data_IF_278462844123
#
_entry.id   IF_278462844123
#
_cell.length_a   1.000
_cell.length_b   1.000
_cell.length_c   1.000
_cell.angle_alpha   90.00
_cell.angle_beta   90.00
_cell.angle_gamma   90.00
#
_symmetry.space_group_name_H-M   'P 1'
#
loop_
_entity.id
_entity.type
_entity.pdbx_description
1 polymer ?
#
# COMPACT_ATOMS: atom_id res chain seq x y z
N UNK A 1 3.08 -18.36 -17.25
CA UNK A 1 2.83 -17.38 -16.85
C UNK A 1 4.31 -16.64 -15.80
N UNK A 2 5.46 -16.09 -16.19
CA UNK A 2 6.35 -15.37 -15.18
C UNK A 2 5.61 -14.86 -14.02
N UNK A 3 6.14 -15.39 -12.87
CA UNK A 3 5.64 -14.55 -11.88
C UNK A 3 6.21 -13.30 -11.91
N UNK A 4 5.22 -12.28 -10.96
CA UNK A 4 5.12 -11.19 -10.46
C UNK A 4 6.12 -10.93 -9.45
N UNK A 5 7.42 -10.26 -9.52
CA UNK A 5 8.72 -9.76 -8.75
C UNK A 5 8.26 -8.85 -7.64
N UNK A 6 8.06 -9.53 -6.47
CA UNK A 6 8.31 -8.36 -5.34
C UNK A 6 9.18 -8.65 -4.25
N UNK A 7 9.71 -7.64 -4.11
CA UNK A 7 10.92 -7.23 -3.42
C UNK A 7 11.05 -5.90 -2.90
N UNK A 8 10.80 -6.34 -1.52
CA UNK A 8 10.55 -5.31 -0.20
C UNK A 8 11.82 -4.82 0.70
N UNK A 9 12.30 -3.96 1.38
CA UNK A 9 13.05 -3.83 2.85
C UNK A 9 13.01 -3.07 3.45
N UNK A 10 12.96 -2.99 4.38
CA UNK A 10 13.46 -1.86 5.74
C UNK A 10 14.76 -1.33 5.67
N UNK A 11 15.34 0.52 5.20
CA UNK A 11 16.34 0.71 5.28
C UNK A 11 16.16 1.80 6.39
N UNK A 12 17.48 1.16 7.26
CA UNK A 12 17.78 2.46 8.60
C UNK A 12 18.62 3.91 7.42
N UNK A 13 18.15 5.18 7.70
CA UNK A 13 18.01 6.38 7.30
C UNK A 13 18.73 7.08 8.32
N UNK A 14 18.84 6.70 10.13
CA UNK A 14 19.44 7.37 10.92
C UNK A 14 18.99 6.59 11.86
N UNK A 15 18.99 7.09 13.25
CA UNK A 15 19.24 6.16 14.66
C UNK A 15 18.24 5.75 14.85
N UNK A 16 17.23 6.74 14.46
CA UNK A 16 16.14 6.42 14.65
C UNK A 16 14.65 6.69 13.29
N UNK A 17 15.15 6.63 12.02
CA UNK A 17 14.74 7.37 10.99
C UNK A 17 14.93 5.63 9.70
N UNK A 18 13.77 5.53 9.74
CA UNK A 18 13.50 4.23 8.35
C UNK A 18 12.86 4.36 7.39
N UNK A 19 13.24 3.85 6.25
CA UNK A 19 12.45 4.42 4.73
C UNK A 19 12.21 3.07 3.90
N UNK A 20 11.54 2.84 3.31
CA UNK A 20 10.66 1.69 2.60
C UNK A 20 11.28 1.46 0.96
N UNK A 21 12.40 0.80 1.05
CA UNK A 21 12.70 0.24 -0.14
C UNK A 21 11.93 -0.43 -0.94
N UNK A 22 11.62 -0.49 -1.97
CA UNK A 22 10.89 -1.77 -2.91
C UNK A 22 10.71 -2.09 -4.24
N UNK A 23 10.75 -3.51 -5.09
CA UNK A 23 10.81 -3.46 -6.38
C UNK A 23 9.64 -4.11 -6.56
N UNK A 24 8.52 -4.00 -7.62
CA UNK A 24 7.50 -4.19 -7.94
C UNK A 24 7.15 -4.50 -9.32
N UNK A 25 7.31 -5.69 -9.86
CA UNK A 25 7.11 -5.74 -11.20
C UNK A 25 5.50 -6.33 -11.47
N UNK A 26 5.03 -5.21 -12.26
CA UNK A 26 3.71 -5.46 -12.86
C UNK A 26 3.37 -5.74 -14.30
N UNK A 27 3.21 -6.76 -14.59
CA UNK A 27 3.55 -7.33 -16.02
C UNK A 27 1.90 -8.12 -16.98
N UNK A 28 0.95 -7.72 -16.52
CA UNK A 28 -0.27 -7.68 -17.16
C UNK A 28 -1.90 -6.51 -17.17
N UNK A 29 -2.03 -6.12 -17.83
CA UNK A 29 -3.38 -5.70 -18.23
C UNK A 29 -4.36 -5.72 -16.86
N UNK A 30 -4.87 -4.41 -16.30
CA UNK A 30 -5.99 -4.78 -15.59
C UNK A 30 -7.44 -4.06 -16.33
N UNK A 31 -8.31 -4.82 -16.14
CA UNK A 31 -9.59 -4.49 -16.91
C UNK A 31 -10.85 -3.99 -15.76
N UNK A 32 -12.54 -3.52 -16.26
CA UNK A 32 -13.54 -3.01 -15.61
C UNK A 32 -13.73 -3.92 -14.47
N UNK A 33 -13.29 -5.44 -14.74
CA UNK A 33 -13.54 -6.22 -13.56
C UNK A 33 -12.74 -6.74 -12.30
N UNK A 34 -11.33 -6.10 -13.13
CA UNK A 34 -10.58 -5.90 -11.44
C UNK A 34 -10.74 -5.15 -10.33
N UNK A 35 -10.84 -5.98 -9.42
CA UNK A 35 -11.23 -5.44 -7.95
C UNK A 35 -10.34 -5.44 -6.55
N UNK A 36 -10.42 -4.85 -6.03
CA UNK A 36 -9.28 -4.57 -4.80
C UNK A 36 -10.37 -4.49 -3.51
N UNK A 37 -9.53 -4.55 -2.27
CA UNK A 37 -10.09 -4.38 -0.87
C UNK A 37 -9.15 -4.57 0.05
N UNK A 38 -9.33 -3.65 1.00
CA UNK A 38 -8.19 -4.05 2.34
C UNK A 38 -8.70 -3.65 3.64
N UNK A 39 -8.39 -4.69 4.14
CA UNK A 39 -8.46 -4.52 5.86
C UNK A 39 -7.43 -4.20 6.67
N UNK A 40 -7.36 -3.60 7.30
CA UNK A 40 -6.72 -3.11 8.45
C UNK A 40 -6.79 -3.49 10.15
N UNK A 41 -5.68 -3.83 10.54
CA UNK A 41 -5.86 -4.47 12.20
C UNK A 41 -4.71 -3.78 13.29
N UNK A 42 -5.22 -3.75 14.39
CA UNK A 42 -4.31 -3.27 15.73
C UNK A 42 -3.76 -4.27 16.38
N UNK A 43 -2.76 -4.49 17.00
CA UNK A 43 -2.34 -5.09 18.43
C UNK A 43 -1.22 -4.18 19.18
N UNK A 44 -1.73 -4.72 20.11
CA UNK A 44 -0.71 -4.07 21.04
C UNK A 44 0.43 -4.40 21.54
N UNK A 45 0.48 -5.61 21.46
CA UNK A 45 1.90 -6.30 21.15
C UNK A 45 2.63 -6.70 19.98
N UNK A 46 1.98 -6.39 19.20
CA UNK A 46 2.60 -7.36 17.74
C UNK A 46 2.46 -8.47 17.23
N UNK A 47 1.81 -9.05 18.77
CA UNK A 47 1.76 -10.80 18.64
C UNK A 47 0.35 -11.26 17.53
N UNK A 48 0.65 -12.64 16.49
CA UNK A 48 -0.52 -12.80 15.43
C UNK A 48 -2.05 -12.78 16.00
N UNK A 49 -1.98 -13.56 17.46
CA UNK A 49 -3.08 -13.96 17.79
C UNK A 49 -4.03 -12.33 18.53
N UNK A 50 -3.00 -11.35 19.18
CA UNK A 50 -3.08 -9.99 19.05
C UNK A 50 -4.05 -8.86 18.28
N UNK A 51 -4.09 -9.24 16.60
CA UNK A 51 -4.30 -8.38 16.05
C UNK A 51 -6.03 -8.31 15.94
N UNK A 52 -6.76 -7.34 16.00
CA UNK A 52 -8.15 -6.98 16.05
C UNK A 52 -8.48 -6.34 14.59
N UNK A 53 -10.03 -6.88 14.27
CA UNK A 53 -9.93 -5.93 13.26
C UNK A 53 -10.24 -3.84 13.22
N UNK A 54 -10.12 -3.37 12.59
CA UNK A 54 -10.17 -1.96 12.54
C UNK A 54 -11.60 -1.47 11.78
N UNK A 55 -12.23 -0.91 12.03
CA UNK A 55 -13.44 -0.21 10.94
C UNK A 55 -12.64 0.59 10.18
N UNK A 56 -11.16 0.67 9.94
CA UNK A 56 -10.79 0.85 8.74
C UNK A 56 -9.98 0.25 7.36
N UNK A 57 -11.31 0.80 6.49
CA UNK A 57 -10.70 -0.34 5.19
C UNK A 57 -11.13 0.37 3.82
N UNK A 58 -10.47 -0.28 2.84
CA UNK A 58 -10.74 0.06 1.90
C UNK A 58 -11.93 -1.06 1.57
N UNK A 59 -13.31 -0.82 1.39
CA UNK A 59 -14.12 -1.55 0.83
C UNK A 59 -14.04 -2.08 -0.97
N UNK A 60 -14.34 -2.94 -1.23
CA UNK A 60 -14.59 -4.12 -1.88
C UNK A 60 -15.38 -2.90 -3.31
N UNK A 61 -14.55 -3.15 -4.09
CA UNK A 61 -14.59 -1.59 -5.55
C UNK A 61 -13.57 -1.91 -6.35
N UNK A 62 -14.01 -1.11 -7.66
CA UNK A 62 -13.20 -1.29 -9.28
C UNK A 62 -11.73 -1.02 -8.67
N UNK A 63 -10.65 -1.76 -9.43
CA UNK A 63 -9.39 -1.22 -9.21
C UNK A 63 -9.55 0.41 -9.92
N UNK A 64 -9.79 0.16 -10.91
CA UNK A 64 -9.69 2.22 -11.13
C UNK A 64 -10.41 3.43 -10.55
N UNK A 65 -11.38 2.79 -9.96
CA UNK A 65 -11.87 3.35 -8.37
C UNK A 65 -11.18 3.40 -7.16
N UNK A 66 -9.99 2.57 -6.62
CA UNK A 66 -9.32 2.98 -5.59
C UNK A 66 -8.10 3.29 -6.55
N UNK A 67 -7.90 3.64 -7.39
CA UNK A 67 -6.73 4.10 -8.07
C UNK A 67 -7.33 5.86 -8.00
N UNK A 68 -7.87 6.11 -8.58
CA UNK A 68 -8.55 7.75 -8.77
C UNK A 68 -9.17 8.31 -7.18
N UNK A 69 -9.41 7.27 -5.85
CA UNK A 69 -9.61 7.46 -4.60
C UNK A 69 -8.25 7.33 -3.44
N UNK A 70 -8.27 6.09 -2.88
CA UNK A 70 -7.30 5.60 -2.07
C UNK A 70 -5.92 5.87 -2.55
N UNK A 71 -5.57 5.13 -4.11
CA UNK A 71 -4.08 5.20 -4.16
C UNK A 71 -3.76 6.64 -4.90
N UNK A 72 -4.82 7.93 -5.30
CA UNK A 72 -4.05 8.85 -5.05
C UNK A 72 -3.78 10.01 -3.90
N UNK A 73 -5.22 9.54 -3.09
CA UNK A 73 -4.65 10.46 -1.62
C UNK A 73 -4.17 10.28 -0.73
N UNK A 74 -3.55 8.40 -0.58
CA UNK A 74 -2.35 7.62 -0.15
C UNK A 74 -1.14 7.72 -0.42
N UNK A 75 -1.52 7.20 -1.17
CA UNK A 75 -0.34 5.90 -1.77
C UNK A 75 0.54 6.91 -2.73
N UNK A 76 -0.07 7.95 -3.39
CA UNK A 76 0.66 8.86 -4.14
C UNK A 76 1.72 10.33 -3.30
N UNK A 77 0.82 10.39 -2.34
CA UNK A 77 0.65 11.46 -1.65
C UNK A 77 2.36 11.34 -0.85
N UNK A 78 1.74 10.06 -0.15
CA UNK A 78 3.24 9.19 0.67
C UNK A 78 3.95 8.26 -0.04
N UNK A 79 4.14 8.35 -1.19
CA UNK A 79 5.16 7.49 -1.83
C UNK A 79 5.43 7.65 -3.32
N UNK A 80 4.81 8.92 -3.77
CA UNK A 80 5.25 9.48 -5.32
C UNK A 80 6.61 10.43 -5.16
N UNK A 81 6.89 10.76 -3.85
CA UNK A 81 7.98 11.71 -4.19
C UNK A 81 9.81 11.02 -4.42
N UNK A 82 9.65 9.61 -3.96
CA UNK A 82 10.43 8.74 -3.47
C UNK A 82 10.42 7.19 -4.81
N UNK A 83 9.54 7.56 -5.69
CA UNK A 83 8.82 6.28 -6.62
C UNK A 83 8.94 6.96 -8.37
N UNK A 84 8.50 5.65 -8.83
CA UNK A 84 8.63 5.99 -10.60
C UNK A 84 6.85 5.23 -10.63
N UNK A 85 6.04 6.00 -9.68
CA UNK A 85 4.58 5.18 -9.34
C UNK A 85 3.77 5.94 -10.20
N UNK A 86 3.03 5.71 -10.83
CA UNK A 86 2.19 6.52 -11.68
C UNK A 86 1.29 8.11 -11.26
N UNK A 87 1.64 9.21 -11.79
CA UNK A 87 1.36 10.25 -10.85
C UNK A 87 0.19 10.96 -12.34
N UNK A 88 -0.86 11.59 -12.01
CA UNK A 88 -1.86 12.13 -12.88
C UNK A 88 -2.68 12.96 -12.07
N UNK A 89 -2.87 14.33 -13.10
CA UNK A 89 -3.71 15.66 -12.27
C UNK A 89 -5.36 15.30 -12.11
N UNK A 90 -5.85 14.55 -13.26
CA UNK A 90 -6.94 14.44 -13.20
C UNK A 90 -7.55 12.99 -13.02
N UNK A 91 -8.17 12.84 -14.06
CA UNK A 91 -8.63 11.30 -13.45
C UNK A 91 -7.84 10.06 -14.24
N UNK A 92 -7.15 8.85 -13.39
CA UNK A 92 -5.94 8.24 -14.07
C UNK A 92 -6.98 7.09 -15.78
N UNK A 93 -5.96 7.02 -16.34
CA UNK A 93 -6.41 7.16 -17.92
C UNK A 93 -5.78 5.22 -17.89
N UNK A 94 -6.94 4.52 -17.77
CA UNK A 94 -6.53 2.62 -18.13
C UNK A 94 -6.20 2.20 -19.26
N UNK A 95 -5.53 1.09 -19.32
CA UNK A 95 -4.64 0.74 -18.27
C UNK A 95 -3.77 0.95 -17.33
N UNK A 96 -3.87 0.11 -16.06
CA UNK A 96 -2.60 0.56 -15.42
C UNK A 96 -1.14 -0.22 -16.18
N UNK A 97 -0.23 0.86 -16.25
CA UNK A 97 1.13 0.63 -17.18
C UNK A 97 1.50 -0.25 -16.62
N UNK A 98 1.79 -1.56 -17.67
CA UNK A 98 3.00 -2.41 -17.03
C UNK A 98 4.63 -1.78 -16.81
N UNK A 99 5.31 -2.26 -15.93
CA UNK A 99 6.24 -1.65 -15.56
C UNK A 99 6.67 -1.90 -14.48
N UNK A 100 8.37 -2.27 -13.94
CA UNK A 100 9.06 -2.42 -12.84
C UNK A 100 9.08 -1.19 -11.74
N UNK A 101 8.26 -0.94 -10.95
CA UNK A 101 7.93 -0.07 -10.37
C UNK A 101 9.12 -0.13 -8.89
N UNK A 102 9.55 0.64 -8.85
CA UNK A 102 10.63 0.95 -7.84
C UNK A 102 10.19 2.41 -7.16
N UNK A 103 10.58 2.06 -5.68
CA UNK A 103 10.27 2.87 -4.53
C UNK A 103 11.79 2.72 -3.79
N UNK A 104 12.47 3.97 -3.57
CA UNK A 104 13.92 4.14 -2.73
C UNK A 104 13.58 4.76 -1.34
N UNK A 105 13.65 4.03 -0.41
CA UNK A 105 14.06 5.11 0.65
C UNK A 105 12.73 5.96 1.61
N UNK A 106 11.81 5.20 1.04
CA UNK A 106 10.24 6.22 1.12
C UNK A 106 10.46 6.63 2.79
N UNK A 107 9.75 7.22 2.83
CA UNK A 107 9.66 7.78 4.31
C UNK A 107 7.55 7.85 4.16
N UNK A 108 6.83 7.53 5.10
CA UNK A 108 5.54 7.29 5.01
C UNK A 108 5.33 8.79 6.18
N UNK A 109 4.77 9.67 5.58
CA UNK A 109 4.10 10.93 6.19
C UNK A 109 3.03 10.71 6.93
N UNK A 110 2.01 10.15 6.53
CA UNK A 110 0.58 10.30 7.40
C UNK A 110 -0.76 10.53 5.67
N UNK A 111 -0.06 11.49 5.05
CA UNK A 111 -1.32 11.59 4.48
C UNK A 111 -2.32 10.60 3.87
N UNK A 112 -3.59 11.22 3.84
CA UNK A 112 -4.90 10.53 3.84
C UNK A 112 -5.13 9.15 4.44
N UNK A 113 -3.88 9.54 5.32
CA UNK A 113 -4.24 8.26 6.65
C UNK A 113 -5.41 8.85 7.79
N UNK A 114 -5.87 8.36 8.71
CA UNK A 114 -6.64 8.13 9.61
C UNK A 114 -5.91 9.15 10.49
N UNK A 115 -6.66 10.54 11.04
CA UNK A 115 -6.23 11.76 11.75
C UNK A 115 -5.62 10.82 13.52
N UNK A 116 -6.29 10.44 14.03
CA UNK A 116 -5.86 9.95 15.16
C UNK A 116 -6.01 7.94 15.09
N UNK A 117 -4.31 7.86 15.38
CA UNK A 117 -4.24 6.24 15.18
C UNK A 117 -3.16 6.03 16.34
N UNK A 118 -3.58 6.11 17.39
CA UNK A 118 -2.63 5.53 18.84
C UNK A 118 -1.71 4.59 18.35
N UNK A 119 -0.25 4.74 19.58
CA UNK A 119 0.61 3.77 19.02
C UNK A 119 0.53 2.22 19.33
N UNK A 120 1.13 1.26 18.59
CA UNK A 120 0.92 -0.31 18.67
C UNK A 120 1.40 -0.40 17.09
N UNK A 121 1.07 -1.79 16.91
CA UNK A 121 1.31 -2.60 15.64
C UNK A 121 0.39 -2.25 14.74
N UNK A 122 0.39 -2.18 13.61
CA UNK A 122 -0.92 -2.29 12.51
C UNK A 122 -0.85 -3.02 11.33
N UNK A 123 -1.66 -3.77 11.11
CA UNK A 123 -1.51 -4.48 9.70
C UNK A 123 -2.28 -4.48 8.70
N UNK A 124 -1.78 -4.35 7.55
CA UNK A 124 -2.93 -4.18 6.28
C UNK A 124 -2.54 -4.83 5.58
N UNK A 125 -3.72 -5.71 5.10
CA UNK A 125 -4.11 -6.73 4.21
C UNK A 125 -5.03 -6.40 3.13
N UNK A 126 -4.38 -6.50 2.01
CA UNK A 126 -4.72 -5.39 0.66
C UNK A 126 -5.01 -7.03 -0.25
N UNK A 127 -6.00 -6.89 -1.29
CA UNK A 127 -6.16 -7.85 -2.21
C UNK A 127 -7.17 -7.41 -3.41
N UNK A 128 -6.52 -7.75 -4.40
CA UNK A 128 -6.39 -7.91 -5.44
C UNK A 128 -7.06 -9.03 -5.95
N UNK A 129 -8.43 -8.92 -7.03
CA UNK A 129 -9.16 -9.97 -7.55
C UNK A 129 -9.74 -9.79 -8.99
N UNK A 130 -10.69 -10.60 -9.67
CA UNK A 130 -11.38 -10.33 -10.77
C UNK A 130 -11.36 -11.76 -11.66
N UNK A 131 -11.79 -11.64 -12.40
CA UNK A 131 -12.54 -13.22 -13.84
C UNK A 131 -11.10 -12.86 -14.88
N UNK A 132 -10.30 -13.83 -14.95
CA UNK A 132 -9.41 -14.08 -15.73
C UNK A 132 -8.20 -13.00 -15.67
N UNK A 133 -8.11 -12.47 -14.50
CA UNK A 133 -7.21 -12.02 -13.92
C UNK A 133 -6.48 -12.53 -12.79
N UNK A 134 -4.85 -12.06 -12.10
CA UNK A 134 -4.44 -12.79 -11.45
C UNK A 134 -4.74 -12.26 -10.01
N UNK A 135 -5.12 -12.97 -9.01
CA UNK A 135 -4.93 -12.96 -7.17
C UNK A 135 -3.99 -12.97 -6.97
N UNK A 136 -4.21 -11.89 -5.78
CA UNK A 136 -2.64 -11.59 -5.33
C UNK A 136 -2.81 -10.49 -4.07
N UNK A 137 -2.03 -10.11 -3.44
CA UNK A 137 -2.52 -8.91 -1.82
C UNK A 137 -0.97 -8.69 -1.62
N UNK A 138 -1.20 -8.11 -0.83
CA UNK A 138 0.27 -7.86 0.50
C UNK A 138 0.31 -7.84 1.39
N UNK A 139 0.64 -7.82 2.85
CA UNK A 139 0.59 -7.45 3.83
C UNK A 139 1.25 -6.73 4.34
N UNK A 140 1.23 -5.30 4.77
CA UNK A 140 1.80 -4.97 5.48
C UNK A 140 1.98 -4.47 6.92
N UNK A 141 3.10 -4.52 7.24
CA UNK A 141 2.64 -4.42 8.92
C UNK A 141 3.96 -3.00 9.71
N UNK A 142 3.19 -2.35 10.47
CA UNK A 142 3.34 -0.91 10.73
C UNK A 142 3.59 -1.01 12.31
N UNK A 143 4.80 -0.33 12.90
CA UNK A 143 4.97 -0.23 14.55
C UNK A 143 4.71 1.27 14.09
N UNK A 144 3.43 1.91 15.04
CA UNK A 144 3.41 2.96 14.95
C UNK A 144 4.10 3.74 16.53
N UNK A 145 4.51 4.47 16.73
CA UNK A 145 4.90 4.96 18.03
C UNK A 145 5.03 6.35 18.35
N UNK A 146 5.15 6.85 19.24
CA UNK A 146 4.93 8.44 19.61
C UNK A 146 6.37 9.18 19.10
N UNK A 147 6.29 10.39 18.54
CA UNK A 147 7.45 11.02 18.48
C UNK A 147 8.15 11.10 19.80
N UNK A 148 8.95 10.78 20.10
CA UNK A 148 9.80 11.67 21.50
C UNK A 148 10.66 12.11 21.18
N UNK A 149 10.22 13.61 21.19
CA UNK A 149 11.30 14.70 21.50
C UNK A 149 12.67 14.55 22.67
#
# INVERSE_FOLDING_TARGET
MKASLFEAKIERLGRSDYGLSAILEWKYDTNEETMVEAQAYRSNSGDESDYKLLPWAIPKQPFYDYINTYYKDVISKNLGYCSNLPKYEDKFQPPWPKNTYKLDKCKIGGDGLPEIAPPGFYKIVFTKFGPGQPTWGFTAVFKLTNKIF
#
